data_IF_046852537339
#
_entry.id   IF_046852537339
#
_cell.length_a   1.000
_cell.length_b   1.000
_cell.length_c   1.000
_cell.angle_alpha   90.00
_cell.angle_beta   90.00
_cell.angle_gamma   90.00
#
_symmetry.space_group_name_H-M   'P 1'
#
loop_
_entity.id
_entity.type
_entity.pdbx_description
1 polymer ?
#
# COMPACT_ATOMS: atom_id res chain seq x y z
N UNK A 1 -4.87 -13.32 -20.66
CA UNK A 1 -4.42 -12.20 -21.18
C UNK A 1 -5.53 -10.81 -22.04
N UNK A 2 -5.15 -9.58 -20.82
CA UNK A 2 -6.18 -8.99 -21.57
C UNK A 2 -6.68 -8.50 -23.19
N UNK A 3 -7.50 -9.27 -23.55
CA UNK A 3 -7.98 -9.12 -25.14
C UNK A 3 -8.72 -7.56 -25.41
N UNK A 4 -8.63 -6.46 -24.43
CA UNK A 4 -9.44 -5.61 -24.66
C UNK A 4 -7.92 -4.34 -24.29
N UNK A 5 -7.89 -3.17 -25.16
CA UNK A 5 -7.07 -2.44 -25.28
C UNK A 5 -7.37 -1.57 -23.87
N UNK A 6 -6.58 -0.94 -22.62
CA UNK A 6 -6.66 -0.76 -21.75
C UNK A 6 -5.75 0.65 -21.77
N UNK A 7 -6.26 1.73 -21.28
CA UNK A 7 -5.46 2.64 -20.72
C UNK A 7 -5.03 2.76 -19.04
N UNK A 8 -4.03 2.96 -18.27
CA UNK A 8 -3.89 3.26 -16.73
C UNK A 8 -3.98 4.92 -16.95
N UNK A 9 -4.40 4.87 -15.90
CA UNK A 9 -4.54 6.21 -15.86
C UNK A 9 -4.36 6.78 -14.05
N UNK A 10 -3.03 7.67 -14.09
CA UNK A 10 -2.26 8.05 -12.86
C UNK A 10 -1.57 9.30 -13.12
N UNK A 11 -2.03 10.26 -12.60
CA UNK A 11 -1.60 11.63 -12.94
C UNK A 11 -1.12 12.19 -11.79
N UNK A 12 -0.92 11.35 -10.44
CA UNK A 12 -0.34 11.57 -9.15
C UNK A 12 1.21 11.82 -9.40
N UNK A 13 1.38 13.33 -8.65
CA UNK A 13 2.76 13.76 -8.53
C UNK A 13 3.40 12.86 -7.23
N UNK A 14 3.03 12.45 -6.85
CA UNK A 14 3.46 12.00 -5.68
C UNK A 14 4.28 10.93 -5.54
N UNK A 15 5.16 9.91 -4.72
CA UNK A 15 5.77 8.69 -4.86
C UNK A 15 4.69 8.59 -3.36
N UNK A 16 4.44 7.04 -3.17
CA UNK A 16 4.19 6.69 -2.22
C UNK A 16 2.95 4.85 -2.82
N UNK A 17 2.45 4.52 -1.51
CA UNK A 17 1.93 2.92 -2.29
C UNK A 17 0.66 3.04 -3.39
N UNK A 18 0.44 3.97 -3.87
CA UNK A 18 -1.13 4.08 -4.97
C UNK A 18 0.11 3.89 -6.30
N UNK A 19 1.20 4.83 -6.19
CA UNK A 19 1.95 5.24 -7.41
C UNK A 19 3.03 3.70 -7.47
N UNK A 20 3.81 3.18 -6.47
CA UNK A 20 4.20 1.96 -6.49
C UNK A 20 3.21 0.70 -6.95
N UNK A 21 2.19 0.49 -6.43
CA UNK A 21 1.23 -0.27 -7.08
C UNK A 21 0.80 -0.34 -8.48
N UNK A 22 1.00 1.38 -8.72
CA UNK A 22 0.15 1.60 -10.31
C UNK A 22 1.70 1.13 -11.32
N UNK A 23 2.75 1.10 -11.08
CA UNK A 23 3.86 0.88 -12.00
C UNK A 23 3.60 -0.76 -11.31
N UNK A 24 3.53 -1.86 -10.66
CA UNK A 24 4.03 -3.02 -10.25
C UNK A 24 2.35 -3.60 -11.60
N UNK A 25 1.61 -3.12 -11.91
CA UNK A 25 0.61 -2.99 -12.50
C UNK A 25 0.57 -3.16 -13.81
N UNK A 26 1.50 -1.99 -14.52
CA UNK A 26 2.10 -1.57 -15.42
C UNK A 26 2.87 -2.75 -16.25
N UNK A 27 3.91 -3.39 -14.96
CA UNK A 27 4.97 -3.71 -15.32
C UNK A 27 4.04 -5.45 -15.39
N UNK A 28 3.45 -5.63 -14.69
CA UNK A 28 2.28 -6.87 -15.35
C UNK A 28 1.97 -6.96 -16.70
N UNK A 29 1.04 -5.79 -17.35
CA UNK A 29 0.46 -5.78 -18.22
C UNK A 29 1.42 -5.25 -19.18
N UNK A 30 2.68 -5.07 -19.29
CA UNK A 30 3.89 -4.76 -20.00
C UNK A 30 3.48 -5.84 -21.71
N UNK A 31 2.73 -5.05 -22.46
CA UNK A 31 2.25 -5.86 -23.32
C UNK A 31 1.41 -4.42 -24.34
N UNK A 32 1.39 -4.81 -25.88
CA UNK A 32 1.01 -3.96 -26.86
C UNK A 32 -0.87 -3.82 -26.57
N UNK A 33 -1.57 -3.96 -25.76
CA UNK A 33 -2.71 -3.50 -25.12
C UNK A 33 -2.77 -2.76 -24.22
N UNK A 34 -1.75 -2.36 -23.42
CA UNK A 34 -1.62 -1.51 -22.03
C UNK A 34 -0.78 -0.08 -22.81
N UNK A 35 -1.70 0.66 -22.58
CA UNK A 35 -1.36 1.94 -22.19
C UNK A 35 -1.51 2.88 -21.29
N UNK A 36 0.03 3.95 -20.98
CA UNK A 36 -0.21 4.34 -19.65
C UNK A 36 -0.40 5.85 -20.09
N UNK A 37 -0.94 6.56 -18.96
CA UNK A 37 -0.91 8.25 -19.38
C UNK A 37 -0.72 8.45 -17.41
N UNK A 38 0.04 9.37 -17.68
CA UNK A 38 0.77 9.98 -16.35
C UNK A 38 1.10 11.46 -16.13
N UNK A 39 1.32 11.81 -15.32
CA UNK A 39 2.20 13.30 -15.69
C UNK A 39 3.36 13.35 -15.80
N UNK A 40 3.92 14.66 -16.49
CA UNK A 40 5.32 14.71 -16.71
C UNK A 40 6.26 15.11 -15.53
N UNK A 41 7.35 14.53 -15.94
CA UNK A 41 8.85 14.54 -14.70
C UNK A 41 8.07 13.87 -13.47
N UNK A 42 7.06 13.35 -12.98
CA UNK A 42 6.55 12.19 -11.91
C UNK A 42 6.97 10.93 -11.71
N UNK A 43 6.98 10.71 -10.66
CA UNK A 43 7.56 9.12 -10.20
C UNK A 43 7.20 8.23 -11.14
N UNK A 44 6.19 7.99 -12.05
CA UNK A 44 5.39 6.87 -12.48
C UNK A 44 6.38 6.96 -13.55
N UNK A 45 6.36 8.65 -14.28
CA UNK A 45 6.90 8.78 -15.64
C UNK A 45 8.31 8.58 -15.92
N UNK A 46 8.89 8.63 -14.92
CA UNK A 46 10.71 8.26 -14.72
C UNK A 46 10.50 6.93 -15.00
N UNK A 47 9.62 5.98 -14.40
CA UNK A 47 10.10 4.37 -14.16
C UNK A 47 9.26 3.91 -14.86
N UNK A 48 8.20 4.55 -15.79
CA UNK A 48 7.94 3.68 -17.61
C UNK A 48 8.60 4.11 -18.47
N UNK A 49 8.79 3.28 -19.48
CA UNK A 49 9.87 3.44 -20.47
C UNK A 49 9.19 3.26 -22.01
N UNK A 50 8.19 2.76 -22.00
CA UNK A 50 7.09 2.22 -23.03
C UNK A 50 5.62 2.66 -23.30
N UNK A 51 5.08 2.59 -24.31
CA UNK A 51 3.75 2.95 -23.92
C UNK A 51 3.04 3.96 -23.33
N UNK A 52 3.88 5.02 -23.29
CA UNK A 52 3.57 6.15 -22.07
C UNK A 52 3.44 7.24 -22.67
N UNK A 53 1.89 7.76 -22.57
CA UNK A 53 1.51 9.26 -22.78
C UNK A 53 1.76 10.46 -21.50
N UNK A 54 2.59 10.88 -21.87
CA UNK A 54 3.03 12.16 -20.82
C UNK A 54 1.93 13.37 -21.00
N UNK A 55 1.29 13.55 -19.93
CA UNK A 55 0.08 15.01 -19.27
C UNK A 55 0.55 16.01 -18.61
N UNK A 56 0.09 17.14 -19.25
CA UNK A 56 0.35 18.33 -18.37
C UNK A 56 0.33 18.36 -16.72
N UNK A 57 1.06 18.57 -15.81
CA UNK A 57 0.73 19.32 -14.60
C UNK A 57 -0.40 19.50 -14.38
N UNK A 58 -1.64 19.52 -13.46
CA UNK A 58 -3.07 19.50 -13.08
C UNK A 58 -3.16 21.18 -13.13
N UNK A 59 -4.05 22.13 -13.88
CA UNK A 59 -4.56 23.35 -13.97
C UNK A 59 -5.65 23.18 -15.03
N UNK A 60 -6.26 24.73 -14.83
CA UNK A 60 -7.77 24.90 -15.71
C UNK A 60 -7.65 24.38 -17.15
N UNK A 61 -6.68 25.08 -17.65
CA UNK A 61 -6.20 25.29 -19.16
C UNK A 61 -5.50 23.71 -19.97
N UNK A 62 -4.20 23.55 -18.65
CA UNK A 62 -4.28 22.31 -18.99
C UNK A 62 -4.52 20.89 -18.78
N UNK A 63 -5.59 20.93 -18.10
CA UNK A 63 -6.75 19.53 -18.11
C UNK A 63 -7.73 19.91 -19.13
N UNK A 64 -7.98 20.67 -19.80
CA UNK A 64 -8.68 21.07 -21.35
C UNK A 64 -7.81 20.23 -22.63
N UNK A 65 -5.97 20.71 -22.43
CA UNK A 65 -5.04 19.93 -22.90
C UNK A 65 -5.08 18.65 -22.69
N UNK A 66 -5.06 18.19 -21.89
CA UNK A 66 -5.16 16.76 -21.27
C UNK A 66 -5.99 15.97 -22.12
N UNK A 67 -7.28 16.64 -22.15
CA UNK A 67 -8.66 16.09 -22.30
C UNK A 67 -8.44 15.79 -24.05
N UNK A 68 -8.54 16.81 -24.41
CA UNK A 68 -8.24 16.79 -26.23
C UNK A 68 -6.79 15.56 -26.31
N UNK A 69 -5.88 15.81 -25.94
CA UNK A 69 -5.15 15.05 -26.06
C UNK A 69 -5.12 13.40 -25.63
N UNK A 70 -5.92 13.15 -24.75
CA UNK A 70 -6.27 11.70 -24.18
C UNK A 70 -6.71 11.46 -24.77
N UNK A 71 -8.73 12.06 -25.29
CA UNK A 71 -9.16 11.67 -26.35
C UNK A 71 -8.80 11.86 -27.73
N UNK A 72 -7.51 12.29 -27.92
CA UNK A 72 -7.47 11.60 -29.54
C UNK A 72 -6.42 10.25 -29.44
N UNK A 73 -5.77 10.32 -28.12
CA UNK A 73 -4.98 8.74 -27.91
C UNK A 73 -6.12 7.76 -27.62
N UNK A 74 -7.37 7.61 -27.22
CA UNK A 74 -7.90 6.53 -26.95
C UNK A 74 -8.50 6.23 -28.47
N UNK A 75 -9.06 7.37 -29.39
CA UNK A 75 -9.29 6.94 -30.83
C UNK A 75 -8.05 6.01 -31.49
N UNK A 76 -6.51 7.01 -31.56
CA UNK A 76 -5.72 6.21 -32.31
C UNK A 76 -5.64 4.96 -31.88
N UNK A 77 -5.26 4.46 -30.53
CA UNK A 77 -4.74 3.58 -30.37
C UNK A 77 -6.00 2.34 -29.92
N UNK A 78 -7.46 2.66 -30.23
CA UNK A 78 -8.35 2.20 -30.00
C UNK A 78 -9.09 1.38 -28.82
N UNK A 79 -8.65 2.36 -27.42
CA UNK A 79 -8.71 1.66 -26.14
C UNK A 79 -10.37 1.85 -25.62
N UNK A 80 -10.44 0.34 -25.37
CA UNK A 80 -11.92 0.10 -24.71
C UNK A 80 -11.64 0.80 -23.26
N UNK A 81 -10.85 0.32 -22.25
CA UNK A 81 -11.05 0.29 -21.00
C UNK A 81 -10.36 1.61 -20.63
N UNK A 82 -10.47 2.53 -19.90
CA UNK A 82 -9.83 3.22 -18.50
C UNK A 82 -9.77 3.14 -17.66
N UNK A 83 -8.74 2.50 -16.63
CA UNK A 83 -8.53 2.04 -15.36
C UNK A 83 -7.92 3.23 -14.37
N UNK A 84 -8.83 3.63 -13.75
CA UNK A 84 -8.26 4.93 -13.14
C UNK A 84 -7.62 4.52 -11.48
N UNK A 85 -6.54 5.17 -11.22
CA UNK A 85 -6.15 4.48 -9.86
C UNK A 85 -5.93 5.81 -8.60
N UNK A 86 -5.87 6.97 -9.21
CA UNK A 86 -5.92 8.29 -8.62
C UNK A 86 -7.22 9.24 -8.75
N UNK A 87 -8.22 9.10 -7.56
CA UNK A 87 -9.68 9.53 -7.89
C UNK A 87 -9.43 11.04 -8.01
N UNK A 88 -8.48 11.80 -8.07
CA UNK A 88 -8.33 13.53 -8.71
C UNK A 88 -8.86 12.91 -10.22
N UNK A 89 -7.96 12.00 -11.10
CA UNK A 89 -8.12 11.67 -11.96
C UNK A 89 -9.91 11.08 -12.60
N UNK A 90 -10.74 10.78 -12.11
CA UNK A 90 -11.41 10.23 -11.99
C UNK A 90 -13.04 11.09 -12.98
N UNK A 91 -12.87 12.55 -12.82
CA UNK A 91 -13.52 12.95 -13.62
C UNK A 91 -13.41 13.74 -14.96
N UNK A 92 -12.13 13.04 -15.36
CA UNK A 92 -11.50 13.54 -16.41
C UNK A 92 -11.68 11.90 -17.19
N UNK A 93 -11.87 11.02 -16.34
CA UNK A 93 -12.45 9.83 -17.30
C UNK A 93 -13.23 9.87 -17.48
N UNK A 94 -13.78 10.00 -16.59
CA UNK A 94 -15.64 10.67 -16.98
C UNK A 94 -15.83 11.19 -18.78
N UNK A 95 -15.75 12.19 -17.98
CA UNK A 95 -15.40 13.02 -19.15
C UNK A 95 -15.03 12.46 -20.34
N UNK A 96 -13.96 11.24 -20.54
CA UNK A 96 -13.96 11.18 -21.98
C UNK A 96 -14.63 9.94 -22.13
N UNK A 97 -14.86 9.06 -21.35
CA UNK A 97 -15.91 8.63 -21.45
C UNK A 97 -17.29 8.90 -22.03
N UNK A 98 -17.69 9.87 -21.59
CA UNK A 98 -19.29 10.50 -22.00
C UNK A 98 -18.78 11.12 -23.27
N UNK A 99 -17.84 11.88 -23.73
CA UNK A 99 -17.71 12.33 -25.10
C UNK A 99 -16.90 11.27 -26.04
N UNK A 100 -17.03 10.23 -25.64
CA UNK A 100 -16.90 8.81 -26.59
C UNK A 100 -17.33 9.07 -27.65
N UNK A 101 -16.92 8.58 -28.95
CA UNK A 101 -17.94 7.90 -29.63
C UNK A 101 -18.41 6.17 -29.56
N UNK A 102 -17.48 5.45 -29.09
CA UNK A 102 -17.84 4.55 -28.82
C UNK A 102 -17.87 4.18 -27.40
N UNK A 103 -18.34 3.29 -26.63
CA UNK A 103 -18.32 2.74 -25.10
C UNK A 103 -16.90 2.23 -24.96
N UNK A 104 -16.86 3.48 -23.38
CA UNK A 104 -15.60 2.86 -22.90
C UNK A 104 -16.08 2.33 -21.40
N UNK A 105 -15.37 1.48 -20.74
CA UNK A 105 -15.63 0.70 -19.67
C UNK A 105 -14.60 1.80 -18.98
N UNK A 106 -15.22 2.14 -17.42
CA UNK A 106 -14.94 3.06 -16.27
C UNK A 106 -14.18 1.97 -15.16
N UNK A 107 -13.27 1.45 -14.89
CA UNK A 107 -12.66 0.83 -13.87
C UNK A 107 -11.92 1.53 -13.48
N UNK A 108 -12.21 2.15 -11.78
CA UNK A 108 -11.89 2.50 -10.66
C UNK A 108 -10.85 1.84 -9.64
N UNK A 109 -9.92 1.58 -9.13
CA UNK A 109 -9.42 1.22 -8.17
C UNK A 109 -9.03 1.97 -7.01
N UNK A 110 -9.85 1.96 -5.93
CA UNK A 110 -10.05 2.84 -4.99
C UNK A 110 -8.74 2.51 -3.96
N UNK A 111 -7.97 2.86 -3.39
CA UNK A 111 -6.56 2.43 -2.18
C UNK A 111 -6.76 3.44 -1.30
N UNK A 112 -7.28 4.40 -1.24
CA UNK A 112 -7.44 5.53 -0.06
C UNK A 112 -8.65 5.38 0.84
N UNK A 113 -8.81 5.49 1.97
CA UNK A 113 -10.33 5.80 2.66
C UNK A 113 -11.05 7.11 2.06
N UNK A 114 -12.41 6.62 2.47
CA UNK A 114 -13.45 7.51 1.98
C UNK A 114 -13.75 8.27 3.36
N UNK A 115 -13.16 9.80 3.53
CA UNK A 115 -13.00 10.42 4.13
C UNK A 115 -14.84 11.17 4.74
N UNK A 116 -15.57 11.19 3.77
CA UNK A 116 -17.08 12.10 4.00
C UNK A 116 -18.18 11.39 3.04
N UNK A 117 -19.35 11.40 2.99
CA UNK A 117 -20.42 11.19 2.26
C UNK A 117 -20.26 12.01 0.86
N UNK A 118 -20.26 11.63 -0.57
CA UNK A 118 -20.45 12.30 -1.33
C UNK A 118 -21.86 11.63 -1.91
N UNK A 119 -22.83 12.87 -1.19
CA UNK A 119 -23.91 12.84 -2.31
C UNK A 119 -24.25 14.04 -3.27
N UNK A 120 -24.05 14.70 -3.32
CA UNK A 120 -24.10 15.99 -4.24
C UNK A 120 -24.40 15.75 -6.10
N UNK A 121 -24.97 16.15 -6.38
CA UNK A 121 -24.64 15.74 -8.24
C UNK A 121 -23.70 15.63 -8.98
N UNK A 122 -23.00 16.72 -8.14
CA UNK A 122 -21.62 16.35 -8.90
C UNK A 122 -20.92 14.40 -8.84
N UNK A 123 -20.84 14.19 -7.40
CA UNK A 123 -20.15 13.03 -7.07
C UNK A 123 -21.71 11.92 -7.79
N UNK A 124 -22.86 11.83 -7.58
CA UNK A 124 -23.88 11.27 -8.48
C UNK A 124 -23.55 11.26 -9.85
N UNK A 125 -23.23 12.06 -10.82
CA UNK A 125 -22.97 12.22 -11.83
C UNK A 125 -21.48 11.38 -11.98
N UNK A 126 -20.82 11.18 -11.63
CA UNK A 126 -19.45 10.84 -11.68
C UNK A 126 -18.92 9.40 -11.06
N UNK A 127 -20.05 9.03 -10.10
CA UNK A 127 -20.11 7.64 -9.67
C UNK A 127 -20.56 6.75 -10.16
N UNK A 128 -22.18 7.42 -11.12
CA UNK A 128 -22.87 6.28 -11.83
C UNK A 128 -22.24 5.99 -13.12
N UNK A 129 -21.49 6.66 -13.69
CA UNK A 129 -20.37 6.40 -14.85
C UNK A 129 -19.65 5.53 -14.47
N UNK A 130 -19.14 5.15 -13.80
CA UNK A 130 -18.42 3.84 -13.06
C UNK A 130 -18.66 2.62 -13.59
N UNK A 131 -18.26 2.01 -14.28
CA UNK A 131 -18.77 0.56 -14.43
C UNK A 131 -18.07 -0.63 -13.18
N UNK A 132 -16.46 -0.42 -13.04
CA UNK A 132 -16.17 -1.23 -12.03
C UNK A 132 -15.38 -0.45 -10.80
N UNK A 133 -15.98 -0.57 -10.16
CA UNK A 133 -15.57 0.33 -8.58
C UNK A 133 -14.64 -1.04 -7.95
N UNK A 134 -13.34 -1.10 -8.04
CA UNK A 134 -12.64 -1.87 -7.18
C UNK A 134 -12.13 -0.93 -5.82
N UNK A 135 -12.17 -2.04 -4.54
CA UNK A 135 -11.68 -1.64 -3.68
C UNK A 135 -10.34 -2.20 -2.67
N UNK A 136 -9.68 -1.77 -1.89
CA UNK A 136 -8.84 -2.84 -0.91
C UNK A 136 -8.59 -3.25 -0.11
N UNK A 137 -9.86 -3.47 0.47
CA UNK A 137 -10.44 -4.08 1.66
C UNK A 137 -11.95 -4.02 1.77
N UNK A 138 -12.12 -5.12 2.88
CA UNK A 138 -13.95 -5.10 3.34
C UNK A 138 -14.42 -3.96 3.67
N UNK A 139 -13.12 -3.03 4.67
CA UNK A 139 -14.20 -1.84 5.70
C UNK A 139 -13.93 -1.20 4.05
N UNK A 140 -13.25 -0.56 3.22
CA UNK A 140 -13.51 0.69 1.79
C UNK A 140 -14.58 -0.09 1.37
N UNK A 141 -14.86 -1.38 1.17
CA UNK A 141 -16.26 -1.75 0.53
C UNK A 141 -17.67 -1.15 1.44
N UNK A 142 -17.60 -1.17 2.38
CA UNK A 142 -18.52 -0.87 3.52
C UNK A 142 -18.83 0.95 3.63
N UNK A 143 -17.46 1.41 3.80
CA UNK A 143 -17.31 2.64 3.22
C UNK A 143 -18.03 3.16 1.86
N UNK A 144 -17.63 2.57 0.85
CA UNK A 144 -17.68 2.88 -0.34
C UNK A 144 -19.47 2.51 -0.51
N UNK A 145 -20.07 1.90 0.11
CA UNK A 145 -21.94 1.62 -0.12
C UNK A 145 -22.40 2.73 0.70
N UNK A 146 -21.97 3.39 2.08
CA UNK A 146 -22.45 4.14 2.93
C UNK A 146 -22.35 5.37 2.43
N UNK A 147 -21.43 5.74 1.72
CA UNK A 147 -20.66 7.20 1.57
C UNK A 147 -20.82 7.60 -0.23
N UNK A 148 -21.11 6.97 -1.12
CA UNK A 148 -20.60 6.67 -2.56
C UNK A 148 -22.09 6.79 -3.11
N UNK A 149 -22.30 7.57 -3.80
CA UNK A 149 -23.92 7.39 -4.79
C UNK A 149 -23.50 6.29 -5.82
N UNK A 150 -22.85 5.11 -5.63
CA UNK A 150 -22.74 3.79 -6.30
C UNK A 150 -23.37 2.60 -6.17
N UNK A 151 -23.94 2.03 -7.14
CA UNK A 151 -24.97 0.13 -6.80
C UNK A 151 -23.57 -0.69 -6.38
N UNK A 152 -24.58 -0.97 -5.27
CA UNK A 152 -23.08 -2.17 -4.66
C UNK A 152 -22.78 -3.20 -5.38
N UNK A 153 -23.42 -3.32 -6.20
CA UNK A 153 -23.37 -4.65 -7.79
C UNK A 153 -22.28 -3.98 -8.53
N UNK A 154 -21.66 -3.18 -8.45
CA UNK A 154 -20.68 -2.33 -8.82
C UNK A 154 -19.10 -2.47 -8.69
N UNK A 155 -19.66 -2.75 -6.80
CA UNK A 155 -17.94 -2.71 -6.02
C UNK A 155 -17.63 -4.05 -5.84
N UNK A 156 -16.62 -4.12 -5.56
CA UNK A 156 -15.73 -5.37 -5.53
C UNK A 156 -14.37 -5.43 -4.74
N UNK A 157 -14.24 -6.06 -4.26
CA UNK A 157 -13.17 -6.36 -3.37
C UNK A 157 -12.10 -6.90 -4.20
N UNK A 158 -11.11 -5.93 -4.01
CA UNK A 158 -9.83 -6.48 -4.94
C UNK A 158 -8.89 -6.29 -4.16
N UNK A 159 -7.95 -7.51 -3.04
CA UNK A 159 -6.78 -6.71 -2.00
C UNK A 159 -5.48 -6.87 -2.85
N UNK A 160 -3.95 -6.16 -2.40
CA UNK A 160 -3.05 -6.07 -2.91
C UNK A 160 -2.78 -7.47 -3.81
N UNK A 161 -1.89 -7.69 -4.80
CA UNK A 161 -0.81 -8.27 -4.87
C UNK A 161 0.33 -8.31 -4.67
N UNK A 162 1.31 -9.08 -3.78
CA UNK A 162 2.58 -9.11 -3.55
C UNK A 162 3.42 -9.61 -4.78
N UNK A 163 4.49 -9.53 -5.01
CA UNK A 163 5.55 -10.13 -5.49
C UNK A 163 7.12 -10.60 -4.73
N UNK A 164 7.08 -11.74 -4.39
CA UNK A 164 7.99 -11.96 -3.52
C UNK A 164 9.32 -11.90 -3.93
N UNK A 165 10.14 -10.88 -3.32
CA UNK A 165 11.41 -11.02 -3.87
C UNK A 165 12.57 -11.94 -4.61
N UNK A 166 13.43 -12.26 -5.66
CA UNK A 166 13.99 -13.47 -5.90
C UNK A 166 15.29 -13.48 -4.53
N UNK A 167 15.92 -14.97 -4.11
CA UNK A 167 17.15 -14.68 -3.04
C UNK A 167 17.70 -14.12 -3.47
N UNK A 168 18.40 -13.50 -4.48
CA UNK A 168 19.65 -13.34 -4.48
C UNK A 168 19.29 -11.43 -4.65
N UNK A 169 17.66 -11.10 -4.23
CA UNK A 169 18.14 -9.69 -4.43
C UNK A 169 17.68 -9.70 -2.95
N UNK A 170 17.39 -10.40 -1.49
CA UNK A 170 16.96 -10.12 -0.62
C UNK A 170 18.82 -9.77 0.32
N UNK A 171 18.52 -8.75 0.98
CA UNK A 171 20.12 -8.06 1.80
C UNK A 171 20.77 -8.85 2.43
N UNK A 172 22.21 -9.53 2.50
CA UNK A 172 22.73 -9.92 3.27
C UNK A 172 22.58 -9.16 4.79
N UNK A 173 22.27 -10.28 5.62
CA UNK A 173 22.00 -10.19 7.41
C UNK A 173 23.23 -9.39 7.49
N UNK A 174 24.20 -10.10 7.97
CA UNK A 174 25.59 -10.28 8.04
C UNK A 174 26.13 -8.98 7.93
N UNK A 175 25.98 -8.23 6.73
CA UNK A 175 26.13 -7.08 5.83
C UNK A 175 25.74 -5.66 6.63
N UNK A 176 24.12 -6.55 6.75
CA UNK A 176 23.22 -5.25 6.85
C UNK A 176 23.48 -4.34 8.59
N UNK A 177 23.05 -5.98 9.38
CA UNK A 177 23.98 -5.48 10.97
C UNK A 177 25.48 -4.66 10.63
N UNK A 178 26.26 -5.06 10.08
CA UNK A 178 27.67 -4.08 10.08
C UNK A 178 27.59 -3.16 9.64
N UNK A 179 26.88 -2.60 8.58
CA UNK A 179 26.59 -1.25 8.08
C UNK A 179 25.65 -0.53 8.89
N UNK A 180 25.01 -0.57 10.08
CA UNK A 180 24.28 0.24 11.20
C UNK A 180 24.53 0.25 12.01
N UNK A 181 25.83 -0.82 12.39
CA UNK A 181 25.79 -0.64 13.94
C UNK A 181 25.16 -1.42 14.89
N UNK A 182 24.71 -2.72 14.08
CA UNK A 182 23.85 -3.40 15.32
C UNK A 182 24.59 -4.69 15.79
N UNK A 183 24.33 -5.07 17.20
CA UNK A 183 24.35 -5.96 17.64
C UNK A 183 23.06 -7.46 16.99
N UNK A 184 24.08 -8.39 16.55
CA UNK A 184 23.06 -9.69 16.42
C UNK A 184 22.79 -10.71 17.16
N UNK A 185 23.76 -10.50 18.24
CA UNK A 185 22.77 -11.05 19.51
C UNK A 185 21.42 -10.75 19.91
N UNK A 186 21.21 -9.54 19.86
CA UNK A 186 20.46 -8.30 20.64
C UNK A 186 18.81 -8.73 19.34
N UNK A 187 17.89 -8.77 20.11
CA UNK A 187 16.51 -9.09 18.90
C UNK A 187 16.42 -7.87 18.85
N UNK A 188 16.00 -7.63 17.24
CA UNK A 188 15.61 -6.72 16.02
C UNK A 188 14.07 -6.52 15.56
N UNK A 189 13.71 -5.06 16.12
CA UNK A 189 12.24 -4.75 15.33
C UNK A 189 12.54 -3.76 14.31
N UNK A 190 11.73 -4.15 13.61
CA UNK A 190 11.84 -3.14 12.16
C UNK A 190 10.25 -2.33 12.05
N UNK A 191 10.42 -1.51 11.49
CA UNK A 191 8.91 -0.40 11.70
C UNK A 191 9.41 0.46 10.03
N UNK A 192 8.33 -0.36 9.64
CA UNK A 192 8.61 0.27 7.99
C UNK A 192 7.92 1.45 7.63
N UNK A 193 7.70 2.55 7.46
CA UNK A 193 6.83 3.71 7.17
C UNK A 193 7.46 5.40 7.47
N UNK A 194 6.46 5.83 6.33
CA UNK A 194 7.37 7.48 6.45
C UNK A 194 7.17 7.54 8.00
N UNK A 195 7.95 8.59 8.54
CA UNK A 195 8.25 9.09 9.91
C UNK A 195 7.48 10.35 9.69
N UNK A 196 5.98 9.86 10.61
CA UNK A 196 5.15 10.59 10.49
C UNK A 196 4.38 10.60 11.87
N UNK A 197 3.99 11.43 12.62
CA UNK A 197 3.01 11.29 14.42
C UNK A 197 2.01 9.89 14.15
N UNK A 198 1.41 10.24 12.87
CA UNK A 198 0.40 9.04 13.00
C UNK A 198 0.41 7.59 12.66
N UNK A 199 1.70 7.42 12.05
CA UNK A 199 2.69 6.17 12.34
C UNK A 199 2.80 5.66 13.36
N UNK A 200 2.95 6.26 14.78
CA UNK A 200 3.06 5.98 16.19
C UNK A 200 4.04 5.40 16.29
N UNK A 201 5.57 5.67 15.88
CA UNK A 201 6.73 5.40 15.98
C UNK A 201 7.05 5.25 17.51
N UNK A 202 6.74 6.62 17.91
CA UNK A 202 6.61 6.52 19.81
C UNK A 202 5.80 5.79 20.77
N UNK A 203 5.11 5.17 20.54
CA UNK A 203 4.37 4.03 20.83
C UNK A 203 5.57 2.66 21.07
N UNK A 204 6.00 2.61 20.43
CA UNK A 204 7.08 1.21 20.17
C UNK A 204 8.62 1.93 21.15
N UNK A 205 8.73 3.43 20.87
CA UNK A 205 9.90 3.94 21.49
C UNK A 205 9.16 3.57 23.12
N UNK A 206 8.25 3.68 23.92
CA UNK A 206 7.90 3.46 25.00
C UNK A 206 7.67 1.94 25.48
N UNK A 207 7.07 1.06 24.16
CA UNK A 207 7.20 0.26 24.54
C UNK A 207 8.22 -0.57 24.91
N UNK A 208 9.18 -0.66 24.20
CA UNK A 208 10.31 -1.37 23.81
C UNK A 208 11.14 -0.71 25.61
N UNK A 209 10.90 0.65 25.80
CA UNK A 209 11.84 1.22 27.46
C UNK A 209 11.09 0.50 28.54
N UNK A 210 10.07 -0.23 28.53
CA UNK A 210 9.30 -0.96 29.75
C UNK A 210 9.71 -1.64 29.32
N UNK A 211 9.98 -3.08 28.50
CA UNK A 211 10.22 -4.43 28.45
C UNK A 211 11.65 -4.48 28.92
N UNK A 212 11.42 -5.71 29.70
CA UNK A 212 12.60 -6.47 30.48
C UNK A 212 13.75 -7.41 29.55
N UNK A 213 13.05 -7.16 28.22
CA UNK A 213 14.00 -7.75 27.23
C UNK A 213 15.36 -7.13 26.71
N UNK A 214 16.45 -6.87 26.14
CA UNK A 214 17.33 -5.83 25.47
C UNK A 214 17.06 -6.19 24.00
N UNK A 215 16.64 -4.65 23.35
CA UNK A 215 15.59 -4.82 21.77
C UNK A 215 16.42 -3.78 21.32
N UNK A 216 17.12 -4.06 19.92
CA UNK A 216 17.19 -2.91 19.24
C UNK A 216 15.73 -2.26 17.82
N UNK A 217 16.11 -1.42 17.77
CA UNK A 217 15.10 -0.56 17.03
C UNK A 217 15.22 -0.29 15.62
N UNK A 218 14.75 -0.63 14.66
CA UNK A 218 15.45 0.16 13.07
C UNK A 218 13.92 0.70 12.94
N UNK A 219 13.85 1.83 12.81
CA UNK A 219 13.10 2.98 11.88
C UNK A 219 13.32 3.42 10.96
N UNK A 220 12.72 2.36 9.48
CA UNK A 220 13.03 2.62 7.88
C UNK A 220 12.39 3.45 7.65
N UNK A 221 12.45 4.73 6.50
CA UNK A 221 11.67 5.40 6.32
C UNK A 221 12.13 6.80 5.72
N UNK A 222 11.75 7.44 5.08
CA UNK A 222 12.02 9.38 4.92
C UNK A 222 11.16 9.87 6.09
N UNK A 223 11.75 11.17 6.48
CA UNK A 223 10.64 12.11 7.47
C UNK A 223 9.76 13.41 6.57
N UNK A 224 8.93 12.91 6.76
CA UNK A 224 7.99 13.69 6.06
C UNK A 224 7.98 14.93 7.07
N UNK A 225 8.16 15.51 8.41
CA UNK A 225 8.21 16.22 9.24
C UNK A 225 9.70 15.98 10.22
N UNK A 226 10.66 16.66 9.91
CA UNK A 226 11.91 16.57 10.63
C UNK A 226 11.55 17.09 12.25
N UNK A 227 10.50 17.87 12.35
CA UNK A 227 10.82 17.77 14.06
C UNK A 227 9.91 16.71 14.75
N UNK A 228 9.23 15.99 14.14
CA UNK A 228 8.85 14.69 14.64
C UNK A 228 9.68 13.66 14.56
N UNK A 229 10.89 13.55 14.04
CA UNK A 229 11.90 12.70 14.35
C UNK A 229 12.89 13.45 15.21
N UNK A 230 13.22 14.62 14.98
CA UNK A 230 13.49 14.97 16.44
C UNK A 230 13.00 15.05 17.48
N UNK A 231 11.59 15.07 17.51
CA UNK A 231 10.91 14.47 18.85
C UNK A 231 10.96 13.21 19.63
N UNK A 232 11.28 11.98 18.51
CA UNK A 232 11.49 10.86 18.79
C UNK A 232 13.07 10.67 19.04
N UNK A 233 14.14 11.45 18.60
CA UNK A 233 14.90 11.25 19.42
C UNK A 233 15.12 11.76 20.53
N UNK A 234 14.71 12.82 20.78
CA UNK A 234 14.98 13.41 22.19
C UNK A 234 14.09 12.66 22.91
N UNK A 235 12.62 11.61 22.73
CA UNK A 235 11.90 10.60 23.53
C UNK A 235 13.21 9.67 23.56
N UNK A 236 13.85 9.13 22.91
CA UNK A 236 15.06 7.89 22.86
C UNK A 236 15.70 8.47 24.25
N UNK A 237 16.36 9.41 24.39
CA UNK A 237 17.14 9.97 25.23
C UNK A 237 16.57 9.92 26.43
N UNK A 238 15.28 10.37 26.64
CA UNK A 238 14.31 10.80 27.58
C UNK A 238 14.21 9.64 28.12
N UNK A 239 14.16 8.36 27.64
CA UNK A 239 13.36 7.28 27.70
C UNK A 239 15.32 6.30 27.96
N UNK A 240 16.04 6.65 27.90
CA UNK A 240 17.36 6.37 28.10
C UNK A 240 17.60 4.65 26.95
N UNK A 241 16.90 5.09 26.37
CA UNK A 241 17.21 3.93 25.00
C UNK A 241 17.98 4.46 23.55
N UNK A 242 18.45 5.90 23.57
CA UNK A 242 18.65 5.77 22.19
C UNK A 242 20.21 5.25 21.23
N UNK A 243 20.46 4.45 22.54
CA UNK A 243 21.51 3.37 21.63
C UNK A 243 21.24 2.05 21.14
N UNK A 244 19.65 1.85 20.85
CA UNK A 244 18.94 0.94 20.90
C UNK A 244 18.26 1.27 19.60
N UNK A 245 18.04 2.70 19.21
CA UNK A 245 16.69 3.06 18.02
C UNK A 245 17.91 3.89 17.28
N UNK A 246 17.88 3.04 15.63
CA UNK A 246 18.53 3.32 14.73
C UNK A 246 17.49 3.88 13.61
N UNK A 247 17.82 4.81 12.77
CA UNK A 247 17.01 5.61 11.90
C UNK A 247 17.73 5.07 10.62
N UNK A 248 17.33 4.67 9.61
CA UNK A 248 17.46 3.81 8.34
C UNK A 248 16.35 5.25 7.38
N UNK A 249 17.25 5.36 6.34
CA UNK A 249 16.64 5.93 5.12
C UNK A 249 16.00 4.85 4.68
N UNK A 250 15.12 5.48 3.49
CA UNK A 250 14.00 5.13 3.05
C UNK A 250 14.54 3.98 1.94
N UNK A 251 13.86 2.96 2.07
CA UNK A 251 14.88 1.68 0.72
C UNK A 251 13.27 1.63 -0.26
N UNK A 252 13.48 0.95 -1.18
CA UNK A 252 12.93 0.62 -2.50
C UNK A 252 11.99 -0.63 -2.02
N UNK A 253 12.98 -1.85 -1.81
CA UNK A 253 12.17 -3.10 -1.67
C UNK A 253 12.04 -3.44 -0.57
N UNK A 254 11.12 -2.66 0.65
CA UNK A 254 11.25 -2.86 2.12
C UNK A 254 11.06 -4.89 2.25
N UNK A 255 10.55 -5.33 1.10
CA UNK A 255 10.65 -6.74 1.37
C UNK A 255 12.18 -7.34 1.67
N UNK A 256 12.91 -7.07 0.59
CA UNK A 256 14.28 -7.89 0.50
C UNK A 256 15.28 -7.72 1.90
N UNK A 257 14.92 -6.35 2.79
CA UNK A 257 15.15 -6.15 3.96
C UNK A 257 14.30 -6.96 5.30
N UNK A 258 13.71 -7.34 5.31
CA UNK A 258 12.53 -7.77 6.17
C UNK A 258 12.83 -9.34 6.69
N UNK A 259 14.18 -9.98 6.18
CA UNK A 259 14.54 -11.37 6.97
C UNK A 259 15.47 -11.18 7.72
N UNK A 260 15.79 -9.88 7.60
CA UNK A 260 17.23 -8.75 8.56
C UNK A 260 16.24 -8.67 9.90
N UNK A 261 15.20 -8.96 10.58
CA UNK A 261 14.34 -8.60 11.36
C UNK A 261 14.06 -9.89 12.07
N UNK A 262 13.56 -10.05 13.34
CA UNK A 262 12.87 -10.74 14.68
C UNK A 262 11.42 -10.25 14.05
N UNK A 263 11.05 -9.31 14.23
CA UNK A 263 9.83 -8.71 14.60
C UNK A 263 9.70 -7.37 13.71
N UNK A 264 8.64 -7.40 12.50
CA UNK A 264 8.13 -6.33 12.25
C UNK A 264 6.67 -5.54 12.88
N UNK A 265 6.75 -4.21 13.00
CA UNK A 265 5.60 -3.68 13.78
C UNK A 265 5.34 -2.36 13.18
N UNK A 266 4.04 -2.68 12.55
CA UNK A 266 3.34 -1.55 12.05
C UNK A 266 1.89 -1.32 13.10
N UNK A 267 2.72 0.27 13.64
CA UNK A 267 2.02 1.00 15.03
C UNK A 267 1.05 2.07 14.26
N UNK A 268 0.47 1.94 13.30
CA UNK A 268 -0.22 2.97 13.27
C UNK A 268 -1.57 3.18 13.73
N UNK A 269 -2.09 4.35 13.57
CA UNK A 269 -3.36 4.95 14.36
C UNK A 269 -4.87 4.61 13.59
N UNK A 270 -4.33 4.81 11.97
CA UNK A 270 -5.25 4.13 11.15
C UNK A 270 -4.51 3.88 9.49
N UNK A 271 -4.67 2.68 9.11
CA UNK A 271 -4.23 2.32 7.59
C UNK A 271 -5.17 1.68 7.18
N UNK A 272 -5.16 1.59 5.77
CA UNK A 272 -6.44 1.71 4.92
C UNK A 272 -6.01 0.21 4.45
N UNK A 273 -4.88 -0.96 4.47
CA UNK A 273 -4.35 -1.61 4.55
C UNK A 273 -3.55 -2.62 4.86
N UNK A 274 -2.52 -1.57 5.47
CA UNK A 274 -1.14 -1.85 5.48
C UNK A 274 0.02 -3.34 4.77
N UNK A 275 -0.07 -3.29 3.91
CA UNK A 275 1.03 -3.58 2.70
C UNK A 275 2.24 -4.28 3.37
N UNK A 276 2.67 -3.49 4.62
CA UNK A 276 4.01 -4.17 5.19
C UNK A 276 3.84 -5.42 5.96
N UNK A 277 2.66 -5.40 6.82
CA UNK A 277 2.32 -6.32 7.68
C UNK A 277 1.75 -8.34 6.35
N UNK A 278 1.14 -7.86 5.18
CA UNK A 278 1.58 -9.16 4.24
C UNK A 278 2.43 -9.51 3.83
N UNK A 279 3.53 -8.26 3.34
CA UNK A 279 4.78 -8.30 3.12
C UNK A 279 5.52 -8.90 4.27
N UNK A 280 5.50 -9.35 5.19
CA UNK A 280 6.48 -9.23 6.36
C UNK A 280 5.96 -10.88 6.62
N UNK A 281 4.62 -11.29 6.49
CA UNK A 281 3.93 -12.56 6.57
C UNK A 281 4.74 -13.18 5.40
N UNK A 282 5.18 -12.74 3.91
CA UNK A 282 5.27 -13.57 2.72
C UNK A 282 6.81 -13.62 3.22
N UNK A 283 7.74 -13.14 4.29
CA UNK A 283 8.71 -13.03 4.14
C UNK A 283 9.01 -14.15 5.65
N UNK A 284 7.74 -14.58 6.11
CA UNK A 284 8.27 -15.57 6.98
C UNK A 284 8.81 -14.37 8.30
N UNK A 285 8.39 -13.35 8.86
CA UNK A 285 8.98 -12.76 9.99
C UNK A 285 7.67 -11.92 10.52
N UNK A 286 7.47 -12.68 11.82
CA UNK A 286 6.63 -12.19 12.98
C UNK A 286 5.90 -11.13 12.51
N UNK A 287 5.10 -10.77 12.84
CA UNK A 287 4.19 -9.43 12.80
C UNK A 287 3.60 -9.08 13.84
N UNK A 288 3.65 -7.72 14.29
CA UNK A 288 2.63 -6.81 15.27
C UNK A 288 1.86 -5.96 14.46
N UNK A 289 0.50 -6.03 14.11
CA UNK A 289 -0.41 -4.51 14.13
C UNK A 289 -1.14 -4.08 14.95
N UNK A 290 -1.36 -2.36 14.69
CA UNK A 290 -2.95 -1.86 15.39
C UNK A 290 -3.67 -2.02 15.00
N UNK A 291 -4.76 -2.29 15.87
CA UNK A 291 -6.02 -2.71 15.66
C UNK A 291 -7.06 -1.78 15.20
N UNK A 292 -6.49 -1.41 14.11
CA UNK A 292 -7.30 -0.20 13.27
C UNK A 292 -6.82 -0.35 12.13
N UNK A 293 -8.13 0.70 11.36
CA UNK A 293 -7.83 0.44 9.97
C UNK A 293 -8.76 -0.85 9.16
N UNK A 294 -7.59 -1.00 8.23
CA UNK A 294 -7.66 -2.34 7.63
C UNK A 294 -6.58 -3.38 8.08
N UNK A 295 -5.94 -3.21 9.18
CA UNK A 295 -4.65 -4.02 9.71
C UNK A 295 -5.43 -5.70 10.00
N UNK A 296 -6.75 -5.17 10.33
CA UNK A 296 -7.40 -6.10 11.42
C UNK A 296 -8.10 -7.62 10.38
N UNK A 297 -7.96 -7.10 9.51
CA UNK A 297 -8.52 -7.65 8.10
C UNK A 297 -7.33 -8.51 7.38
N UNK A 298 -5.98 -8.17 7.69
CA UNK A 298 -4.63 -8.68 7.57
C UNK A 298 -4.31 -9.88 8.69
N UNK A 299 -4.21 -9.12 9.85
CA UNK A 299 -3.91 -9.97 11.52
C UNK A 299 -5.13 -10.47 11.90
N UNK A 300 -5.47 -11.82 11.91
CA UNK A 300 -6.42 -12.87 13.04
C UNK A 300 -5.49 -12.57 14.18
N UNK A 301 -5.88 -12.17 15.23
CA UNK A 301 -5.38 -11.73 16.67
C UNK A 301 -5.04 -13.15 16.77
N UNK A 302 -3.23 -13.93 17.32
CA UNK A 302 -3.19 -14.94 18.10
C UNK A 302 -2.79 -16.20 17.06
N UNK A 303 -3.59 -16.47 15.27
CA UNK A 303 -3.29 -17.35 14.88
C UNK A 303 -2.37 -16.89 13.82
N UNK A 304 -2.29 -15.85 12.83
CA UNK A 304 -1.28 -15.15 11.91
C UNK A 304 -0.40 -13.85 12.62
N UNK A 305 -0.68 -13.62 13.42
CA UNK A 305 0.43 -12.52 14.00
C UNK A 305 -0.84 -12.16 15.53
N UNK A 306 -0.02 -11.04 15.86
CA UNK A 306 -0.84 -10.30 17.06
C UNK A 306 -1.22 -8.93 17.10
N UNK A 307 -2.49 -8.41 17.07
CA UNK A 307 -2.65 -7.42 17.63
C UNK A 307 -2.73 -6.30 18.88
N UNK A 308 -2.34 -5.00 18.94
CA UNK A 308 -2.81 -4.63 20.24
C UNK A 308 -3.60 -3.32 19.57
N UNK A 309 -4.17 -2.85 20.93
CA UNK A 309 -4.94 -1.77 21.21
C UNK A 309 -4.42 -0.49 20.19
N UNK A 310 -4.99 0.28 19.78
CA UNK A 310 -4.66 1.52 18.84
C UNK A 310 -4.26 2.11 20.13
N UNK A 311 -3.23 3.01 20.13
CA UNK A 311 -2.49 3.99 20.79
C UNK A 311 -1.94 3.65 22.39
N UNK A 312 -2.22 2.60 22.36
CA UNK A 312 -1.63 1.79 23.46
C UNK A 312 -0.64 0.69 23.63
N UNK A 313 0.92 1.63 24.22
CA UNK A 313 1.73 1.25 24.22
C UNK A 313 2.21 -0.18 24.75
N UNK A 314 1.96 -0.02 26.22
CA UNK A 314 1.32 -1.14 27.51
C UNK A 314 1.34 -2.35 26.64
N UNK A 315 -0.18 -2.09 26.10
CA UNK A 315 -0.76 -3.62 25.61
C UNK A 315 0.57 -3.71 24.18
N UNK A 316 1.09 -2.67 23.28
CA UNK A 316 1.95 -3.37 22.43
C UNK A 316 3.58 -3.77 22.95
N UNK A 317 4.04 -3.33 23.93
CA UNK A 317 5.08 -4.20 24.87
C UNK A 317 4.73 -5.21 25.12
N UNK A 318 3.33 -5.91 25.82
CA UNK A 318 2.95 -7.31 26.07
C UNK A 318 3.36 -8.36 24.77
N UNK A 319 3.05 -7.56 23.53
CA UNK A 319 3.06 -8.50 22.60
C UNK A 319 4.29 -8.84 22.11
N UNK A 320 5.31 -7.66 21.94
CA UNK A 320 6.65 -7.46 22.36
C UNK A 320 7.10 -9.12 23.04
N UNK A 321 6.77 -8.48 23.92
CA UNK A 321 7.47 -9.63 24.94
C UNK A 321 7.13 -11.48 24.80
N UNK A 322 5.74 -11.20 24.44
CA UNK A 322 5.63 -12.42 23.98
C UNK A 322 5.34 -13.41 22.69
N UNK A 323 6.32 -12.46 21.95
CA UNK A 323 7.12 -12.73 20.83
C UNK A 323 8.51 -13.02 21.10
N UNK A 324 9.00 -12.88 22.13
CA UNK A 324 10.41 -12.86 22.18
C UNK A 324 10.62 -14.43 23.11
N UNK A 325 9.16 -13.90 24.33
CA UNK A 325 9.36 -15.54 25.10
C UNK A 325 8.81 -17.06 24.70
N UNK A 326 7.75 -16.51 23.72
CA UNK A 326 7.48 -17.53 23.38
C UNK A 326 7.55 -18.00 22.15
N UNK A 327 8.78 -18.49 22.05
CA UNK A 327 9.37 -18.78 20.60
C UNK A 327 8.57 -19.97 20.02
N UNK A 328 7.83 -21.08 20.53
CA UNK A 328 7.12 -22.13 19.79
C UNK A 328 5.64 -21.67 19.42
N UNK A 329 5.19 -20.93 20.07
CA UNK A 329 3.73 -20.13 19.55
C UNK A 329 4.52 -19.01 18.50
N UNK A 330 4.91 -18.07 18.70
CA UNK A 330 5.36 -17.42 17.35
C UNK A 330 5.56 -18.04 16.48
N UNK A 331 7.04 -18.99 16.54
CA UNK A 331 7.10 -20.00 14.98
C UNK A 331 5.96 -20.75 14.20
N UNK A 332 4.56 -20.85 15.34
CA UNK A 332 3.51 -21.44 14.34
C UNK A 332 2.68 -20.04 13.91
N UNK A 333 2.42 -18.88 14.21
CA UNK A 333 1.90 -17.79 13.97
C UNK A 333 2.84 -17.30 13.14
N UNK A 334 3.71 -17.62 12.43
CA UNK A 334 4.04 -17.40 11.33
C UNK A 334 3.81 -18.15 10.42
N UNK A 335 3.89 -19.63 10.55
CA UNK A 335 3.81 -20.67 9.34
C UNK A 335 2.59 -20.09 8.85
N UNK A 336 1.51 -20.12 9.92
CA UNK A 336 -0.13 -19.96 9.63
C UNK A 336 -0.15 -18.26 8.86
N UNK A 337 0.68 -17.82 9.28
CA UNK A 337 0.78 -16.18 8.73
C UNK A 337 1.49 -16.37 6.93
N UNK A 338 3.03 -16.74 6.55
CA UNK A 338 3.04 -17.39 5.60
C UNK A 338 2.30 -17.92 4.66
N UNK A 339 1.35 -19.10 4.75
CA UNK A 339 0.48 -19.51 4.52
C UNK A 339 -0.38 -19.59 4.06
N UNK A 340 -1.26 -18.14 4.96
CA UNK A 340 -2.14 -17.38 4.57
C UNK A 340 -1.83 -16.37 3.90
N UNK A 341 -0.96 -15.31 3.67
CA UNK A 341 -0.63 -14.36 3.05
C UNK A 341 0.01 -15.27 1.66
N UNK A 342 0.64 -16.50 1.31
CA UNK A 342 0.50 -16.66 -0.12
C UNK A 342 -0.26 -17.17 -0.97
N UNK A 343 -1.24 -17.48 0.39
CA UNK A 343 -2.57 -17.84 -1.04
C UNK A 343 -3.34 -16.65 -0.70
N UNK A 344 -3.47 -15.44 -0.42
CA UNK A 344 -4.33 -14.81 -0.15
C UNK A 344 -3.54 -13.75 -0.71
N UNK A 345 -2.43 -12.95 -1.11
CA UNK A 345 -1.86 -11.95 -1.85
C UNK A 345 -1.15 -12.57 -3.15
N UNK A 346 -1.31 -13.68 -3.34
CA UNK A 346 -0.91 -13.84 -4.65
C UNK A 346 -0.32 -12.74 -5.77
N UNK A 347 0.49 -12.70 -6.10
CA UNK A 347 1.07 -11.84 -7.23
C UNK A 347 -0.29 -12.05 -8.57
N UNK A 348 -0.09 -13.10 -9.17
CA UNK A 348 -0.78 -14.09 -10.34
C UNK A 348 -1.74 -14.01 -9.88
N UNK A 349 -2.87 -14.43 -8.77
CA UNK A 349 -3.99 -14.67 -8.58
C UNK A 349 -4.44 -13.29 -9.01
N UNK A 350 -3.64 -12.12 -7.98
CA UNK A 350 -4.51 -10.80 -8.03
C UNK A 350 -4.61 -10.20 -9.29
N UNK A 351 -4.01 -10.46 -10.65
CA UNK A 351 -4.24 -10.08 -11.62
C UNK A 351 -5.24 -10.72 -12.22
N UNK A 352 -5.12 -11.95 -12.64
CA UNK A 352 -6.43 -13.14 -12.60
C UNK A 352 -7.78 -12.64 -12.14
N UNK A 353 -7.68 -12.22 -11.00
CA UNK A 353 -8.98 -12.23 -9.99
C UNK A 353 -9.30 -10.05 -10.45
N UNK A 354 -8.52 -9.31 -10.93
CA UNK A 354 -9.12 -8.15 -11.77
C UNK A 354 -9.28 -8.75 -12.93
N UNK A 355 -9.16 -9.19 -13.91
CA UNK A 355 -9.61 -9.47 -15.16
C UNK A 355 -10.89 -10.09 -15.52
N UNK A 356 -11.06 -11.20 -14.46
CA UNK A 356 -12.67 -11.78 -13.69
C UNK A 356 -13.55 -10.34 -13.88
N UNK A 357 -13.02 -9.63 -12.63
CA UNK A 357 -14.18 -8.20 -12.18
C UNK A 357 -14.03 -7.43 -13.20
N UNK A 358 -13.67 -7.18 -14.61
CA UNK A 358 -13.54 -6.01 -15.27
C UNK A 358 -14.23 -6.87 -16.58
N UNK A 359 -14.07 -8.23 -17.24
CA UNK A 359 -14.77 -8.66 -17.84
C UNK A 359 -15.78 -9.09 -17.59
N UNK A 360 -16.65 -9.05 -16.16
CA UNK A 360 -17.68 -9.31 -15.85
C UNK A 360 -18.25 -10.46 -15.89
N UNK A 361 -17.35 -11.84 -15.55
CA UNK A 361 -17.53 -13.27 -15.60
C UNK A 361 -17.40 -13.86 -14.26
N UNK A 362 -18.30 -13.03 -13.36
CA UNK A 362 -18.34 -13.27 -11.84
C UNK A 362 -19.70 -12.76 -11.78
N UNK A 363 -20.53 -13.75 -11.71
CA UNK A 363 -22.13 -14.36 -11.50
C UNK A 363 -21.85 -15.22 -10.09
#
# INVERSE_FOLDING_TARGET
>A
MIINKMLALCMSPDQGGLELYFLKFARYYNNDNLFVACTRNSYITKNIIENKLECNPRGFIKNILNFLKLRKYIVDKDIDIIHVSWSKDLFLAILLKVFSKKYLKIVFYRQMKISRPKRDLYHKFVYSNIDVFLVITKKLYYEACDYLPIHKSKIHVLEYGINIPSKDSLVDKEKFYSDNDLDSSIFLIGVFSRIEEQKGHHLVLNAISQSKHEIQLCIIGYSMDNSYKQRLQDDALRLKIQHQVHFIDFVDSPMSYMPCFDLIILPTYEETFGLIVAEAMMMEVPVIGSNAGGVPEIINHQENGLLFESKNYTDLQKRIDFIIEKKESTKKLVNKASQFANERYNYDKHFVKFEKLIMGSEK
#
